data_IF_912580641352
#
_entry.id   IF_912580641352
#
_cell.length_a   1.000
_cell.length_b   1.000
_cell.length_c   1.000
_cell.angle_alpha   90.00
_cell.angle_beta   90.00
_cell.angle_gamma   90.00
#
_symmetry.space_group_name_H-M   'P 1'
#
loop_
_entity.id
_entity.type
_entity.pdbx_description
1 polymer ?
#
# COMPACT_ATOMS: atom_id res chain seq x y z
N UNK A 1 -5.30 31.94 -17.99
CA UNK A 1 -4.33 30.87 -17.61
C UNK A 1 -3.34 30.20 -18.16
N UNK A 2 -2.35 29.61 -18.93
CA UNK A 2 -2.38 29.05 -19.73
C UNK A 2 -2.22 27.96 -19.47
N UNK A 3 -2.63 26.73 -19.94
CA UNK A 3 -2.56 25.33 -20.13
C UNK A 3 -0.82 24.64 -19.58
N UNK A 4 0.09 25.22 -20.86
CA UNK A 4 1.37 25.72 -20.67
C UNK A 4 1.92 25.88 -19.38
N UNK A 5 1.61 26.94 -18.64
CA UNK A 5 2.16 27.39 -17.06
C UNK A 5 1.46 26.53 -16.40
N UNK A 6 0.21 26.04 -16.47
CA UNK A 6 0.09 24.56 -15.23
C UNK A 6 0.91 23.25 -15.33
N UNK A 7 0.99 22.93 -16.72
CA UNK A 7 2.11 21.76 -16.96
C UNK A 7 2.98 21.92 -16.42
N UNK A 8 3.59 23.27 -17.21
CA UNK A 8 5.18 23.61 -16.22
C UNK A 8 5.59 23.66 -15.44
N UNK A 9 4.47 23.40 -14.11
CA UNK A 9 4.84 23.68 -12.67
C UNK A 9 5.04 21.75 -12.51
N UNK A 10 4.56 20.86 -13.23
CA UNK A 10 4.72 19.48 -12.62
C UNK A 10 5.88 18.98 -12.96
N UNK A 11 6.76 18.97 -13.62
CA UNK A 11 7.74 18.89 -14.29
C UNK A 11 9.05 19.29 -13.54
N UNK A 12 8.98 20.03 -12.84
CA UNK A 12 10.23 20.50 -11.37
C UNK A 12 9.73 20.00 -10.62
N UNK A 13 8.53 20.40 -10.20
CA UNK A 13 8.21 19.77 -8.82
C UNK A 13 8.18 17.93 -8.70
N UNK A 14 8.08 16.88 -9.92
CA UNK A 14 8.27 15.64 -9.93
C UNK A 14 10.06 15.66 -9.99
N UNK A 15 10.92 16.79 -10.69
CA UNK A 15 12.84 16.46 -10.75
C UNK A 15 13.21 16.92 -9.62
N UNK A 16 12.30 17.77 -8.58
CA UNK A 16 12.70 18.04 -7.08
C UNK A 16 12.34 16.91 -6.45
N UNK A 17 11.56 16.26 -6.21
CA UNK A 17 10.83 14.88 -5.69
C UNK A 17 11.58 14.22 -5.77
N UNK A 18 12.11 13.37 -7.09
CA UNK A 18 12.74 12.62 -7.49
C UNK A 18 14.22 12.84 -6.72
N UNK A 19 15.13 14.02 -7.00
CA UNK A 19 16.51 14.34 -6.40
C UNK A 19 15.81 14.29 -4.81
N UNK A 20 15.54 14.82 -4.40
CA UNK A 20 15.41 14.79 -3.30
C UNK A 20 14.98 13.50 -2.17
N UNK A 21 13.77 12.30 -2.69
CA UNK A 21 14.15 11.17 -2.42
C UNK A 21 15.02 10.00 -2.53
N UNK A 22 16.21 10.41 -4.00
CA UNK A 22 17.05 9.92 -4.19
C UNK A 22 18.19 10.46 -3.18
N UNK A 23 18.28 11.50 -2.92
CA UNK A 23 19.35 12.20 -2.26
C UNK A 23 19.11 11.66 -0.31
N UNK A 24 17.85 11.30 -0.03
CA UNK A 24 17.84 10.91 1.22
C UNK A 24 17.88 9.27 1.55
N UNK A 25 17.54 8.77 0.19
CA UNK A 25 18.56 7.16 0.68
C UNK A 25 20.13 7.18 0.44
N UNK A 26 20.31 7.72 -0.30
CA UNK A 26 21.90 8.40 -0.97
C UNK A 26 22.91 9.06 0.80
N UNK A 27 22.31 9.78 1.80
CA UNK A 27 22.28 10.26 2.66
C UNK A 27 22.66 8.99 3.70
N UNK A 28 21.41 8.14 3.82
CA UNK A 28 21.60 7.18 4.93
C UNK A 28 22.12 6.13 4.15
N UNK A 29 22.64 5.99 3.20
CA UNK A 29 23.86 4.90 2.85
C UNK A 29 25.61 5.45 3.25
N UNK A 30 25.42 6.61 3.75
CA UNK A 30 27.00 7.13 4.36
C UNK A 30 27.34 6.78 5.80
N UNK A 31 26.04 6.39 6.41
CA UNK A 31 25.97 5.68 7.84
C UNK A 31 26.72 4.25 7.79
N UNK A 32 27.59 4.63 8.64
CA UNK A 32 28.61 2.90 8.62
C UNK A 32 28.01 2.21 8.59
N UNK A 33 28.38 0.79 8.54
CA UNK A 33 27.45 0.11 8.32
C UNK A 33 27.80 -0.72 10.38
N UNK A 34 28.92 -0.31 11.20
CA UNK A 34 29.60 -0.34 11.96
C UNK A 34 28.72 0.21 13.22
N UNK A 35 28.27 1.20 12.52
CA UNK A 35 26.85 1.89 13.76
C UNK A 35 26.11 1.57 13.55
N UNK A 36 24.93 0.46 12.64
CA UNK A 36 24.22 -0.65 12.56
C UNK A 36 24.18 -1.97 13.00
N UNK A 37 25.28 -2.39 13.05
CA UNK A 37 26.12 -3.91 13.17
C UNK A 37 25.11 -4.51 14.14
N UNK A 38 24.87 -4.46 15.65
CA UNK A 38 24.41 -4.58 16.74
C UNK A 38 22.73 -5.15 16.11
N UNK A 39 22.08 -4.11 16.35
CA UNK A 39 20.72 -4.01 15.61
C UNK A 39 20.13 -5.29 14.58
N UNK A 40 21.31 -4.70 13.73
CA UNK A 40 20.92 -5.61 12.52
C UNK A 40 21.14 -6.97 12.67
N UNK A 41 22.15 -7.35 13.62
CA UNK A 41 22.57 -8.63 13.79
C UNK A 41 21.28 -9.36 14.72
N UNK A 42 20.74 -8.34 15.87
CA UNK A 42 19.69 -8.59 16.67
C UNK A 42 18.06 -8.91 15.74
N UNK A 43 18.14 -7.87 14.91
CA UNK A 43 16.85 -8.61 13.89
C UNK A 43 17.18 -9.36 13.17
N UNK A 44 18.30 -9.83 12.00
CA UNK A 44 18.09 -11.54 11.77
C UNK A 44 18.44 -12.01 12.96
N UNK A 45 18.53 -12.59 14.21
CA UNK A 45 18.07 -13.95 14.93
C UNK A 45 16.52 -13.53 15.36
N UNK A 46 16.18 -12.68 15.59
CA UNK A 46 14.93 -12.04 15.25
C UNK A 46 14.04 -12.88 14.47
N UNK A 47 14.40 -12.68 13.32
CA UNK A 47 13.75 -13.09 12.41
C UNK A 47 14.28 -14.33 11.72
N UNK A 48 15.26 -15.04 11.99
CA UNK A 48 15.60 -16.73 11.97
C UNK A 48 14.71 -17.40 12.69
N UNK A 49 13.86 -16.97 13.73
CA UNK A 49 13.43 -17.92 14.89
C UNK A 49 12.08 -18.24 14.31
N UNK A 50 11.08 -17.44 13.42
CA UNK A 50 10.12 -18.01 12.72
C UNK A 50 9.92 -19.34 11.62
N UNK A 51 9.15 -19.94 11.11
CA UNK A 51 9.02 -20.17 9.78
C UNK A 51 8.64 -19.18 8.43
N UNK A 52 8.97 -19.27 7.13
CA UNK A 52 8.47 -18.26 6.13
C UNK A 52 6.74 -18.46 6.10
N UNK A 53 5.87 -18.98 6.88
CA UNK A 53 4.76 -19.01 6.59
C UNK A 53 4.42 -18.52 8.08
N UNK A 54 4.74 -18.17 8.96
CA UNK A 54 4.72 -17.66 10.39
C UNK A 54 3.20 -17.10 10.60
N UNK A 55 2.47 -16.99 11.29
CA UNK A 55 1.12 -16.57 11.22
C UNK A 55 1.34 -16.05 12.60
N UNK A 56 0.65 -14.64 12.81
CA UNK A 56 0.55 -13.39 14.24
C UNK A 56 -0.46 -14.46 15.04
N UNK A 57 -1.42 -15.21 14.90
CA UNK A 57 -2.58 -15.42 15.30
C UNK A 57 -2.54 -16.92 14.93
N UNK A 58 -2.31 -18.12 15.25
CA UNK A 58 -2.48 -19.29 15.06
C UNK A 58 -3.84 -19.49 14.25
N UNK A 59 -3.76 -20.45 13.15
CA UNK A 59 -5.00 -20.64 12.12
C UNK A 59 -5.45 -19.75 11.44
N UNK A 60 -5.48 -18.42 11.90
CA UNK A 60 -6.03 -16.82 10.66
C UNK A 60 -5.03 -16.65 9.56
N UNK A 61 -5.01 -17.24 8.67
CA UNK A 61 -4.30 -16.88 7.45
C UNK A 61 -4.03 -15.73 7.28
N UNK A 62 -5.38 -14.58 7.29
CA UNK A 62 -5.21 -13.14 7.42
C UNK A 62 -3.82 -12.50 8.28
N UNK A 63 -3.24 -13.42 9.31
CA UNK A 63 -2.21 -12.62 10.22
C UNK A 63 -0.97 -13.05 9.30
N UNK A 64 -0.93 -13.72 8.57
CA UNK A 64 0.45 -14.27 7.79
C UNK A 64 1.46 -12.89 7.40
N UNK A 65 2.77 -13.12 7.79
CA UNK A 65 3.79 -12.45 7.91
C UNK A 65 5.12 -13.07 6.93
N UNK A 66 5.51 -11.86 6.55
CA UNK A 66 6.38 -12.29 4.87
C UNK A 66 8.14 -11.96 6.10
N UNK A 67 8.88 -12.94 6.83
CA UNK A 67 9.72 -12.40 7.33
C UNK A 67 10.58 -12.41 5.91
N UNK A 68 10.87 -13.11 4.89
CA UNK A 68 12.03 -13.06 3.97
C UNK A 68 11.69 -11.95 3.61
N UNK A 69 10.79 -11.29 2.99
CA UNK A 69 10.84 -9.84 2.58
C UNK A 69 11.36 -8.88 3.85
N UNK A 70 10.95 -9.41 5.06
CA UNK A 70 12.20 -8.48 5.91
C UNK A 70 13.69 -8.06 5.78
N UNK A 71 13.67 -9.64 6.10
CA UNK A 71 15.00 -9.97 5.61
C UNK A 71 15.72 -9.45 4.76
N UNK A 72 15.33 -9.13 3.50
CA UNK A 72 15.41 -8.54 2.12
C UNK A 72 16.24 -7.23 2.28
N UNK A 73 14.68 -6.47 2.75
CA UNK A 73 14.90 -5.16 3.12
C UNK A 73 16.49 -4.67 4.67
N UNK A 74 16.21 -5.36 5.12
CA UNK A 74 17.29 -5.43 6.38
C UNK A 74 18.72 -5.95 5.53
N UNK A 75 18.61 -6.84 4.77
CA UNK A 75 20.23 -7.25 4.21
C UNK A 75 20.75 -5.97 2.96
N UNK A 76 19.79 -5.48 1.82
CA UNK A 76 19.92 -4.31 1.26
C UNK A 76 20.25 -2.94 2.39
N UNK A 77 19.58 -2.79 3.35
CA UNK A 77 20.01 -1.46 4.31
C UNK A 77 21.34 -1.54 4.78
N UNK A 78 21.86 -3.05 5.40
CA UNK A 78 23.26 -3.75 6.02
C UNK A 78 24.43 -3.44 5.02
N UNK A 79 23.70 -4.09 3.89
CA UNK A 79 24.99 -3.55 2.29
C UNK A 79 25.12 -3.05 1.81
N UNK A 80 24.51 -1.58 2.63
CA UNK A 80 25.04 -0.18 1.56
C UNK A 80 26.04 0.41 1.57
N UNK A 81 27.31 0.47 1.23
CA UNK A 81 28.61 0.96 1.10
C UNK A 81 28.89 2.79 1.45
N UNK A 82 29.55 2.96 2.83
CA UNK A 82 29.07 4.36 2.95
C UNK A 82 29.99 5.14 1.82
N UNK A 83 31.04 4.35 1.42
CA UNK A 83 32.45 4.79 0.75
C UNK A 83 31.91 5.40 -0.71
N UNK A 84 31.02 4.11 -1.26
CA UNK A 84 29.74 4.12 -2.30
C UNK A 84 28.82 4.15 -2.46
N UNK A 85 28.59 5.32 -2.07
CA UNK A 85 26.96 5.53 -1.34
C UNK A 85 25.64 5.35 -2.80
N UNK A 86 26.29 6.42 -3.71
CA UNK A 86 25.37 6.44 -4.54
C UNK A 86 25.56 5.40 -5.36
N UNK A 87 26.35 4.43 -5.89
CA UNK A 87 26.53 3.33 -6.72
C UNK A 87 25.47 1.95 -5.99
N UNK A 88 25.70 1.93 -4.38
CA UNK A 88 25.41 0.90 -3.76
C UNK A 88 23.66 0.56 -3.48
N UNK A 89 22.91 2.58 -3.13
CA UNK A 89 21.97 2.42 -3.04
C UNK A 89 21.43 2.14 -4.83
N UNK A 90 21.57 2.12 -5.65
CA UNK A 90 20.87 2.09 -7.02
C UNK A 90 21.14 0.98 -7.26
N UNK A 91 22.60 -0.16 -7.06
CA UNK A 91 22.69 -1.49 -6.56
C UNK A 91 21.44 -2.80 -5.89
N UNK A 92 21.33 -1.90 -4.94
CA UNK A 92 20.25 -2.63 -3.79
C UNK A 92 20.94 -3.53 -4.11
N UNK A 93 21.96 -4.15 -3.15
CA UNK A 93 22.42 -6.08 -3.14
C UNK A 93 22.13 -6.05 -1.73
N UNK A 94 21.16 -7.24 -2.03
CA UNK A 94 21.36 -8.30 -0.65
C UNK A 94 22.08 -9.11 -0.91
N UNK A 95 22.14 -10.01 0.56
CA UNK A 95 23.13 -11.21 0.69
C UNK A 95 22.09 -12.50 0.39
N UNK A 96 22.41 -13.49 -0.52
CA UNK A 96 21.80 -14.59 -0.74
C UNK A 96 22.50 -15.90 -1.02
N UNK A 97 21.91 -16.91 -0.31
CA UNK A 97 22.80 -18.38 -0.21
C UNK A 97 22.07 -19.63 -1.02
N UNK A 98 22.80 -19.80 -1.93
CA UNK A 98 22.00 -21.18 -2.80
C UNK A 98 21.43 -22.20 -1.50
N UNK A 99 20.08 -22.57 -1.75
CA UNK A 99 19.14 -23.39 -1.04
C UNK A 99 18.94 -23.10 0.72
N UNK A 100 19.14 -21.69 0.88
CA UNK A 100 18.75 -20.72 1.98
C UNK A 100 18.13 -20.08 2.40
N UNK A 101 17.35 -19.94 2.54
CA UNK A 101 15.86 -18.85 2.93
C UNK A 101 16.80 -17.59 3.23
N UNK A 102 15.93 -16.31 2.63
CA UNK A 102 16.59 -14.84 3.05
C UNK A 102 16.53 -14.64 4.08
N UNK A 103 15.92 -15.16 5.21
CA UNK A 103 15.67 -14.76 6.62
C UNK A 103 17.63 -15.23 6.95
N UNK A 104 17.89 -16.75 6.48
CA UNK A 104 18.77 -17.06 7.66
C UNK A 104 19.99 -16.78 6.62
N UNK A 105 20.01 -16.65 5.36
CA UNK A 105 20.97 -15.94 4.62
C UNK A 105 21.47 -14.58 5.41
N UNK A 106 20.22 -13.69 5.91
CA UNK A 106 21.03 -12.55 6.31
C UNK A 106 21.27 -12.74 7.77
N UNK A 107 21.07 -13.71 8.42
CA UNK A 107 21.71 -14.15 9.36
C UNK A 107 22.86 -14.66 9.53
N UNK A 108 23.89 -15.29 8.40
CA UNK A 108 24.80 -15.24 8.04
C UNK A 108 25.46 -14.06 7.95
N UNK A 109 25.23 -13.23 6.78
CA UNK A 109 25.48 -12.01 6.56
C UNK A 109 25.80 -11.12 7.62
N UNK A 110 24.76 -10.93 8.62
CA UNK A 110 25.46 -10.01 9.47
C UNK A 110 26.21 -10.76 10.58
N UNK A 111 26.63 -11.98 11.18
CA UNK A 111 27.49 -12.63 11.75
C UNK A 111 28.64 -12.78 10.91
N UNK A 112 28.81 -12.70 9.73
CA UNK A 112 30.44 -13.02 9.05
C UNK A 112 30.93 -11.59 8.26
N UNK A 113 30.00 -11.03 8.18
CA UNK A 113 30.48 -9.20 8.12
C UNK A 113 30.13 -9.60 6.17
N UNK A 114 28.96 -10.09 5.96
CA UNK A 114 29.46 -10.18 4.30
C UNK A 114 28.65 -9.11 3.84
N UNK A 115 29.28 -8.81 2.24
CA UNK A 115 28.51 -7.74 1.46
C UNK A 115 27.57 -8.62 0.61
N UNK A 116 26.29 -8.09 0.33
CA UNK A 116 25.53 -8.12 -0.74
C UNK A 116 25.95 -8.61 -2.27
N UNK A 117 25.53 -9.63 -2.74
CA UNK A 117 25.97 -10.75 -3.62
C UNK A 117 24.77 -11.12 -4.66
N UNK A 118 23.69 -10.50 -4.34
CA UNK A 118 22.61 -10.23 -5.32
C UNK A 118 22.15 -9.15 -5.97
N UNK A 119 22.25 -8.65 -7.08
CA UNK A 119 21.48 -7.10 -7.20
C UNK A 119 19.55 -7.36 -6.80
N UNK A 120 19.29 -6.00 -6.65
CA UNK A 120 17.92 -5.85 -6.85
C UNK A 120 17.13 -4.88 -7.31
N UNK A 121 17.48 -4.76 -9.12
CA UNK A 121 17.26 -3.38 -9.41
C UNK A 121 16.13 -2.79 -9.65
N UNK A 122 14.91 -3.95 -9.42
CA UNK A 122 14.02 -3.87 -9.71
C UNK A 122 13.04 -2.32 -8.87
N UNK A 123 13.33 -2.04 -7.41
CA UNK A 123 12.84 -1.25 -6.69
C UNK A 123 13.58 0.07 -6.37
N UNK A 124 13.11 1.34 -5.90
CA UNK A 124 13.84 2.38 -5.25
C UNK A 124 14.40 1.81 -3.85
N UNK A 125 13.68 0.82 -2.83
CA UNK A 125 13.94 0.49 -1.84
C UNK A 125 13.90 1.70 -0.90
N UNK A 126 13.43 2.83 -1.13
CA UNK A 126 13.18 3.70 -0.36
C UNK A 126 12.85 3.77 0.97
N UNK A 127 12.22 2.76 1.81
CA UNK A 127 12.31 2.41 2.95
C UNK A 127 13.61 2.06 3.90
N UNK A 128 14.46 2.05 2.69
CA UNK A 128 15.49 1.53 3.63
C UNK A 128 16.33 2.94 4.35
N UNK A 129 16.00 4.09 3.81
CA UNK A 129 16.26 5.86 4.28
C UNK A 129 15.85 5.86 5.95
N UNK A 130 14.80 5.35 6.35
CA UNK A 130 13.95 5.09 7.53
C UNK A 130 14.88 3.88 8.37
N UNK A 131 15.03 2.22 7.46
CA UNK A 131 15.37 1.81 8.22
C UNK A 131 16.85 1.67 9.22
N UNK A 132 17.87 2.40 8.21
CA UNK A 132 18.71 2.68 8.83
C UNK A 132 18.84 3.70 10.08
N UNK A 133 18.24 4.55 9.79
CA UNK A 133 17.99 5.74 11.05
C UNK A 133 17.41 4.64 11.77
N UNK A 134 16.17 4.07 12.14
CA UNK A 134 15.98 3.05 13.16
C UNK A 134 17.11 2.32 13.76
N UNK A 135 17.84 1.82 12.67
CA UNK A 135 18.90 0.77 12.91
C UNK A 135 19.98 1.65 14.03
N UNK A 136 19.78 2.84 14.00
CA UNK A 136 21.15 3.31 14.92
C UNK A 136 20.43 3.25 16.80
N UNK A 137 19.27 3.22 16.84
CA UNK A 137 18.81 3.09 17.90
C UNK A 137 17.92 2.05 18.37
N UNK A 138 17.47 0.95 17.56
CA UNK A 138 16.59 -0.14 17.77
C UNK A 138 16.99 -1.35 16.87
N UNK A 139 16.39 -2.32 16.92
CA UNK A 139 16.03 -3.32 16.29
C UNK A 139 14.94 -3.20 15.31
N UNK A 140 14.08 -4.47 14.52
CA UNK A 140 12.93 -4.52 13.71
C UNK A 140 12.06 -4.70 14.87
N UNK A 141 12.11 -5.21 16.06
CA UNK A 141 10.79 -4.92 16.89
C UNK A 141 10.75 -3.67 17.62
N UNK A 142 11.51 -3.00 17.55
CA UNK A 142 11.38 -1.39 17.61
C UNK A 142 10.82 -0.86 16.89
N UNK A 143 11.11 -1.17 15.58
CA UNK A 143 10.41 -0.73 14.50
C UNK A 143 8.95 -1.31 14.15
N UNK A 144 8.92 -2.27 14.48
CA UNK A 144 6.99 -3.30 14.17
C UNK A 144 6.91 -2.03 15.79
N UNK A 145 6.99 -2.09 16.58
CA UNK A 145 6.21 -1.19 17.56
C UNK A 145 6.16 0.46 17.45
N UNK A 146 7.31 1.20 16.85
CA UNK A 146 7.04 2.53 16.45
C UNK A 146 6.11 2.65 15.14
N UNK A 147 5.91 1.66 14.04
CA UNK A 147 4.90 1.28 13.23
C UNK A 147 3.51 1.46 13.46
N UNK A 148 3.11 0.46 14.89
CA UNK A 148 1.92 0.08 15.37
C UNK A 148 1.28 1.06 15.89
N UNK A 149 1.82 2.22 16.46
CA UNK A 149 1.77 3.31 17.53
C UNK A 149 1.62 4.19 16.43
N UNK A 150 2.52 4.63 15.64
CA UNK A 150 2.20 5.71 14.38
C UNK A 150 0.66 5.35 13.47
N UNK A 151 0.65 3.88 13.49
CA UNK A 151 -0.53 3.65 12.78
C UNK A 151 -1.72 4.01 13.69
N UNK A 152 -1.83 3.37 14.70
CA UNK A 152 -2.99 4.24 15.94
C UNK A 152 -3.26 5.62 15.81
N UNK A 153 -2.08 6.12 15.99
CA UNK A 153 -2.14 7.67 16.16
C UNK A 153 -2.58 8.20 15.06
N UNK A 154 -2.30 8.07 13.37
CA UNK A 154 -2.67 8.74 12.59
C UNK A 154 -4.01 8.05 12.50
N UNK A 155 -4.96 6.61 12.50
CA UNK A 155 -5.92 6.40 12.46
C UNK A 155 -7.13 6.98 13.64
N UNK A 156 -6.47 7.54 14.62
CA UNK A 156 -7.05 8.09 15.67
C UNK A 156 -7.35 9.46 15.30
N UNK A 157 -6.68 10.10 14.59
CA UNK A 157 -6.28 11.38 13.96
C UNK A 157 -7.37 11.98 12.88
N UNK A 158 -7.61 10.73 11.97
CA UNK A 158 -8.75 10.95 11.22
C UNK A 158 -9.60 10.66 11.41
N UNK A 159 -10.00 9.99 12.72
CA UNK A 159 -11.27 9.66 13.01
C UNK A 159 -11.64 10.61 13.66
N UNK A 160 -10.51 11.68 15.39
CA UNK A 160 -11.07 12.68 15.63
C UNK A 160 -11.44 14.01 14.41
N UNK A 161 -10.46 14.50 13.56
CA UNK A 161 -10.32 15.53 12.24
C UNK A 161 -11.89 14.87 11.68
N UNK A 162 -12.51 13.60 11.16
CA UNK A 162 -13.86 13.50 10.77
C UNK A 162 -14.78 13.56 11.40
N UNK A 163 -14.50 12.78 13.20
CA UNK A 163 -15.74 13.31 13.90
C UNK A 163 -16.43 14.82 14.22
N UNK A 164 -15.28 15.41 14.67
CA UNK A 164 -14.68 16.76 15.30
C UNK A 164 -15.93 17.83 13.75
N UNK A 165 -15.98 17.34 12.77
CA UNK A 165 -16.78 18.12 11.04
C UNK A 165 -17.67 17.45 11.16
N UNK A 166 -18.48 16.38 11.51
CA UNK A 166 -19.51 15.35 11.75
C UNK A 166 -19.54 14.70 10.49
N UNK A 167 -18.98 13.99 10.02
CA UNK A 167 -18.47 13.34 9.37
C UNK A 167 -17.89 11.57 9.72
N UNK A 168 -18.72 11.49 10.72
CA UNK A 168 -18.00 10.03 11.80
C UNK A 168 -18.32 9.20 10.86
N UNK A 169 -19.46 9.09 10.10
CA UNK A 169 -19.65 7.81 9.11
C UNK A 169 -18.70 7.39 7.98
N UNK A 170 -17.70 8.60 7.28
CA UNK A 170 -16.75 8.75 6.63
C UNK A 170 -15.69 7.48 7.50
N UNK A 171 -15.62 8.10 8.69
CA UNK A 171 -14.52 7.08 9.71
C UNK A 171 -14.54 6.31 9.70
N UNK A 172 -16.11 5.83 10.14
CA UNK A 172 -16.28 4.27 10.71
C UNK A 172 -15.95 3.44 9.29
N UNK A 173 -16.43 3.81 8.26
CA UNK A 173 -16.75 3.49 6.89
C UNK A 173 -14.59 3.14 6.48
N UNK A 174 -13.74 3.79 6.95
CA UNK A 174 -12.75 4.03 6.67
C UNK A 174 -12.06 2.89 7.91
N UNK A 175 -12.18 2.93 8.50
CA UNK A 175 -12.40 1.89 9.88
C UNK A 175 -12.20 0.32 9.40
N UNK A 176 -13.46 0.28 9.48
CA UNK A 176 -14.22 -1.30 8.83
C UNK A 176 -13.61 -1.68 7.64
N UNK A 177 -13.47 -0.94 6.22
CA UNK A 177 -12.93 -1.23 5.64
C UNK A 177 -11.34 -1.71 5.67
N UNK A 178 -10.49 -1.11 6.45
CA UNK A 178 -9.01 -1.39 6.95
C UNK A 178 -9.15 -2.34 7.89
N UNK A 179 -10.04 -2.75 8.61
CA UNK A 179 -10.33 -3.97 9.68
C UNK A 179 -10.89 -5.30 9.10
N UNK A 180 -11.35 -5.22 7.67
CA UNK A 180 -11.60 -6.46 6.86
C UNK A 180 -10.17 -7.40 6.13
N UNK A 181 -9.38 -5.73 6.01
CA UNK A 181 -8.02 -6.75 5.53
C UNK A 181 -7.09 -6.98 6.80
N UNK A 182 -7.20 -6.74 8.04
CA UNK A 182 -6.59 -7.49 8.98
C UNK A 182 -5.13 -5.88 9.36
N UNK A 183 -5.53 -4.98 9.22
CA UNK A 183 -5.01 -3.83 9.35
C UNK A 183 -3.96 -3.68 10.45
N UNK A 184 -4.17 -4.69 11.30
CA UNK A 184 -4.01 -4.83 12.83
C UNK A 184 -2.71 -5.34 12.62
N UNK A 185 -2.29 -6.52 11.70
CA UNK A 185 -1.35 -7.31 11.41
C UNK A 185 -0.48 -6.55 10.78
N UNK A 186 -0.38 -5.04 9.56
CA UNK A 186 0.53 -4.80 9.07
C UNK A 186 1.59 -3.91 9.93
N UNK A 187 1.88 -3.57 11.20
CA UNK A 187 3.35 -3.32 11.92
C UNK A 187 4.19 -4.03 12.27
N UNK A 188 3.54 -5.57 11.82
CA UNK A 188 5.11 -6.40 12.21
C UNK A 188 5.11 -6.79 11.03
N UNK A 189 5.07 -6.13 9.93
CA UNK A 189 6.06 -6.68 8.89
C UNK A 189 6.34 -5.12 8.24
N UNK A 190 7.66 -4.85 7.46
CA UNK A 190 8.07 -3.53 6.99
C UNK A 190 7.46 -3.16 5.71
N UNK A 191 7.48 -4.29 5.03
CA UNK A 191 6.81 -4.74 3.77
C UNK A 191 5.28 -4.10 3.08
N UNK A 192 4.81 -4.53 4.24
CA UNK A 192 2.82 -3.90 4.37
C UNK A 192 3.25 -2.48 5.16
N UNK A 193 3.71 -2.15 5.90
CA UNK A 193 3.57 -1.11 6.35
C UNK A 193 4.17 0.06 5.99
N UNK A 194 4.95 0.51 5.25
CA UNK A 194 5.53 1.89 4.28
C UNK A 194 4.29 2.13 3.69
N UNK A 195 3.96 1.56 2.85
CA UNK A 195 2.63 2.38 1.99
C UNK A 195 1.42 2.26 2.77
N UNK A 196 0.79 1.82 3.57
CA UNK A 196 0.17 1.68 4.58
C UNK A 196 0.13 3.35 5.18
N UNK A 197 1.28 3.42 5.95
CA UNK A 197 1.74 4.28 6.51
C UNK A 197 1.53 5.64 5.59
N UNK A 198 2.32 5.70 4.42
CA UNK A 198 1.77 6.58 3.58
C UNK A 198 0.36 6.76 3.22
N UNK A 199 -0.02 5.94 2.47
CA UNK A 199 -1.61 6.21 2.60
C UNK A 199 -2.25 6.81 3.60
N UNK A 200 -2.57 6.48 4.67
CA UNK A 200 -2.53 7.20 5.85
C UNK A 200 -2.35 8.86 5.96
N UNK A 201 -1.11 8.87 6.24
CA UNK A 201 -0.26 10.30 6.00
C UNK A 201 -1.13 10.93 5.00
N UNK A 202 -1.37 10.27 3.55
CA UNK A 202 -1.88 11.05 2.52
C UNK A 202 -3.22 11.48 3.05
N UNK A 203 -3.97 10.38 3.23
CA UNK A 203 -5.38 10.66 4.01
C UNK A 203 -5.54 11.93 4.51
N UNK A 204 -4.74 12.13 5.71
CA UNK A 204 -4.23 13.04 6.93
C UNK A 204 -4.58 14.62 5.97
N UNK A 205 -3.59 14.77 4.83
CA UNK A 205 -3.13 15.54 4.24
C UNK A 205 -4.41 16.15 2.97
N UNK A 206 -5.00 15.38 2.54
CA UNK A 206 -5.97 15.76 1.57
C UNK A 206 -7.33 16.27 2.69
N UNK A 207 -7.53 15.32 3.71
CA UNK A 207 -8.41 15.78 4.48
C UNK A 207 -8.19 17.20 5.07
N UNK A 208 -7.47 17.33 5.13
CA UNK A 208 -7.02 19.07 5.87
C UNK A 208 -7.17 20.10 4.61
N UNK A 209 -7.03 19.52 3.36
CA UNK A 209 -6.86 20.56 1.88
C UNK A 209 -8.20 20.37 1.54
N UNK A 210 -9.59 19.31 2.12
CA UNK A 210 -10.77 19.57 1.40
C UNK A 210 -11.40 20.10 2.48
N UNK A 211 -11.42 20.35 3.53
CA UNK A 211 -11.97 20.68 5.06
C UNK A 211 -11.31 22.47 3.99
N UNK A 212 -10.62 22.86 3.70
CA UNK A 212 -10.32 24.28 2.80
C UNK A 212 -10.57 24.58 1.73
N UNK A 213 -11.77 23.75 1.21
CA UNK A 213 -12.46 23.73 -0.12
C UNK A 213 -10.92 23.55 -1.62
N UNK A 214 -9.88 22.76 -1.05
CA UNK A 214 -8.99 23.42 -2.09
C UNK A 214 -9.24 21.50 -2.92
N UNK A 215 -10.24 21.06 -3.02
CA UNK A 215 -11.02 19.94 -3.84
C UNK A 215 -9.98 19.69 -5.30
N UNK A 216 -10.29 20.71 -5.81
CA UNK A 216 -9.76 21.18 -7.45
C UNK A 216 -8.33 21.31 -7.59
N UNK A 217 -7.17 21.49 -6.47
CA UNK A 217 -6.16 21.42 -6.02
C UNK A 217 -5.03 20.14 -6.04
N UNK A 218 -5.57 19.23 -5.90
CA UNK A 218 -5.32 18.13 -5.39
C UNK A 218 -4.24 17.55 -6.25
N UNK A 219 -4.26 17.80 -7.47
CA UNK A 219 -3.22 17.40 -9.09
C UNK A 219 -2.14 16.84 -8.55
N UNK A 220 -1.34 18.08 -8.31
CA UNK A 220 0.27 18.25 -7.59
C UNK A 220 0.67 16.85 -6.50
N UNK A 221 -0.39 17.26 -5.65
CA UNK A 221 -0.24 16.06 -4.77
C UNK A 221 -0.85 14.68 -4.89
N UNK A 222 -1.38 13.85 -5.79
CA UNK A 222 -1.92 12.83 -6.09
C UNK A 222 -0.43 12.50 -6.68
N UNK A 223 0.43 13.47 -8.07
CA UNK A 223 1.72 13.08 -8.59
C UNK A 223 2.79 13.00 -7.60
N UNK A 224 3.14 13.87 -6.23
CA UNK A 224 3.99 12.85 -5.68
C UNK A 224 3.69 12.16 -4.92
N UNK A 225 2.57 11.57 -4.39
CA UNK A 225 2.08 10.21 -3.77
C UNK A 225 2.23 9.50 -4.63
N UNK A 226 1.91 9.16 -5.92
CA UNK A 226 2.40 8.14 -6.70
C UNK A 226 3.79 8.07 -6.66
N UNK A 227 4.33 8.86 -6.93
CA UNK A 227 6.40 8.71 -6.35
C UNK A 227 6.42 8.25 -5.47
N UNK A 228 6.07 8.88 -4.02
CA UNK A 228 6.61 8.33 -2.88
C UNK A 228 6.02 6.74 -3.00
N UNK A 229 5.02 6.32 -3.20
CA UNK A 229 4.08 5.16 -3.34
C UNK A 229 5.24 4.43 -3.75
N UNK A 230 5.81 4.37 -5.04
CA UNK A 230 6.53 3.55 -5.21
C UNK A 230 8.28 3.66 -4.79
N UNK A 231 8.44 4.52 -4.61
CA UNK A 231 9.65 4.56 -3.73
C UNK A 231 9.59 3.72 -2.56
N UNK A 232 8.58 3.62 -2.14
CA UNK A 232 8.25 3.03 -0.81
C UNK A 232 8.15 1.65 -0.77
N UNK A 233 7.56 1.21 -2.34
CA UNK A 233 6.49 -0.22 -1.98
C UNK A 233 7.82 -1.76 -3.13
N UNK A 234 7.18 -2.57 -3.39
CA UNK A 234 7.06 -3.81 -3.74
C UNK A 234 6.31 -4.71 -4.36
N UNK A 235 5.29 -3.64 -4.75
CA UNK A 235 4.10 -3.78 -5.71
C UNK A 235 3.33 -5.20 -4.26
N UNK A 236 2.96 -4.20 -3.11
CA UNK A 236 2.32 -4.83 -2.12
C UNK A 236 0.57 -4.41 -2.02
N UNK A 237 0.29 -3.17 -1.75
CA UNK A 237 -0.99 -2.63 -1.47
C UNK A 237 -0.85 -0.60 -1.88
N UNK A 238 0.35 -0.71 -3.03
CA UNK A 238 0.04 0.59 -3.40
C UNK A 238 -1.32 1.06 -4.00
N UNK A 239 -1.98 0.15 -4.16
CA UNK A 239 -3.84 1.22 -4.77
C UNK A 239 -4.07 1.80 -3.49
N UNK A 240 -3.99 1.53 -2.78
CA UNK A 240 -4.36 2.45 -1.12
C UNK A 240 -3.83 3.53 -1.06
N UNK A 241 -2.43 3.31 -1.55
CA UNK A 241 -2.14 4.73 -1.76
C UNK A 241 -2.89 6.17 -2.16
N UNK A 242 -3.45 5.65 -2.99
CA UNK A 242 -4.45 6.34 -3.99
C UNK A 242 -5.34 6.67 -3.26
N UNK A 243 -6.62 5.64 -3.48
CA UNK A 243 -7.61 5.09 -3.49
C UNK A 243 -8.16 5.55 -2.08
N UNK A 244 -7.49 5.46 -0.55
CA UNK A 244 -7.57 6.42 0.37
C UNK A 244 -7.78 7.31 0.89
N UNK A 245 -7.10 7.99 0.35
CA UNK A 245 -6.69 9.64 0.48
C UNK A 245 -8.19 10.25 -0.69
N UNK A 246 -8.00 9.46 -1.98
CA UNK A 246 -9.31 9.94 -2.87
C UNK A 246 -10.81 9.94 -2.40
N UNK A 247 -10.90 8.36 -2.16
CA UNK A 247 -12.56 8.83 -1.43
C UNK A 247 -12.41 8.79 -0.20
N UNK A 248 -11.63 9.47 0.29
CA UNK A 248 -12.09 10.29 1.72
C UNK A 248 -12.15 11.87 1.14
N UNK A 249 -10.77 12.29 0.30
CA UNK A 249 -11.26 13.82 -0.18
C UNK A 249 -12.44 14.17 -0.58
N UNK A 250 -13.19 13.12 -1.48
CA UNK A 250 -14.19 12.64 -2.57
C UNK A 250 -15.58 13.13 -1.22
N UNK A 251 -15.23 12.03 -0.23
CA UNK A 251 -16.62 12.34 0.63
C UNK A 251 -16.73 13.22 1.58
N UNK A 252 -15.14 13.55 1.95
CA UNK A 252 -14.93 14.69 3.16
C UNK A 252 -15.45 16.40 1.64
N UNK A 253 -15.26 15.96 0.63
CA UNK A 253 -15.40 17.56 -0.17
C UNK A 253 -17.29 17.79 -0.29
N UNK A 254 -17.65 16.46 -0.52
CA UNK A 254 -19.13 16.23 -0.69
C UNK A 254 -19.85 16.78 0.38
N UNK A 255 -19.57 16.71 1.97
CA UNK A 255 -19.97 16.61 3.08
C UNK A 255 -19.69 18.54 3.34
N UNK A 256 -18.66 18.88 3.24
CA UNK A 256 -18.76 20.54 2.70
C UNK A 256 -19.21 21.40 2.03
N UNK A 257 -20.13 20.91 1.30
CA UNK A 257 -20.98 21.08 0.09
C UNK A 257 -21.00 21.23 -1.30
N UNK A 258 -19.75 20.19 -1.47
CA UNK A 258 -19.38 20.36 -3.02
C UNK A 258 -20.46 19.17 -3.15
N UNK A 259 -21.47 20.37 -4.37
CA UNK A 259 -22.77 19.54 -5.57
C UNK A 259 -22.00 18.65 -6.63
N UNK A 260 -21.87 16.93 -5.86
CA UNK A 260 -21.03 16.76 -7.03
C UNK A 260 -21.73 16.39 -8.50
N UNK A 261 -20.55 16.84 -9.73
CA UNK A 261 -21.07 16.63 -11.09
C UNK A 261 -20.26 15.89 -11.87
N UNK A 262 -20.52 16.21 -13.05
CA UNK A 262 -19.66 15.59 -14.18
C UNK A 262 -18.52 16.01 -13.85
N UNK A 263 -18.02 17.15 -13.77
CA UNK A 263 -16.54 17.75 -13.88
C UNK A 263 -15.51 17.35 -12.49
N UNK A 264 -16.39 17.14 -11.55
CA UNK A 264 -15.48 16.55 -10.07
C UNK A 264 -15.44 15.07 -10.45
N UNK A 265 -15.91 14.32 -11.24
CA UNK A 265 -15.76 13.09 -11.86
C UNK A 265 -14.52 13.09 -12.49
N UNK A 266 -14.61 14.11 -13.52
CA UNK A 266 -13.34 14.19 -14.28
C UNK A 266 -11.72 14.62 -13.33
N UNK A 267 -11.87 15.73 -12.58
CA UNK A 267 -11.08 15.74 -11.44
C UNK A 267 -10.68 14.70 -10.45
N UNK A 268 -11.53 13.76 -9.92
CA UNK A 268 -11.01 12.31 -9.85
C UNK A 268 -10.72 11.38 -10.34
N UNK A 269 -10.93 11.59 -11.42
CA UNK A 269 -9.99 10.75 -12.64
C UNK A 269 -8.57 11.38 -13.24
N UNK A 270 -8.62 12.85 -13.28
CA UNK A 270 -7.31 13.42 -13.21
C UNK A 270 -6.22 13.22 -12.13
N UNK A 271 -6.92 13.11 -11.00
CA UNK A 271 -5.83 12.61 -9.76
C UNK A 271 -5.32 10.83 -10.07
N UNK A 272 -6.40 9.86 -10.43
CA UNK A 272 -5.81 8.84 -10.62
C UNK A 272 -4.76 8.81 -11.50
N UNK A 273 -4.92 9.66 -12.74
CA UNK A 273 -3.70 9.74 -13.79
C UNK A 273 -2.54 10.20 -13.24
N UNK A 274 -2.50 11.35 -12.79
CA UNK A 274 -1.36 12.07 -12.03
C UNK A 274 -0.73 11.10 -10.64
N UNK A 275 -1.57 10.32 -10.04
CA UNK A 275 -0.72 9.47 -9.19
C UNK A 275 0.21 8.51 -10.27
N UNK A 276 -1.10 7.72 -11.23
CA UNK A 276 -0.06 6.59 -12.19
C UNK A 276 0.74 7.14 -13.17
N UNK A 277 0.65 8.81 -13.23
CA UNK A 277 2.53 9.35 -14.05
C UNK A 277 3.01 9.57 -13.16
N UNK A 278 3.15 9.99 -11.77
CA UNK A 278 4.02 10.01 -10.83
C UNK A 278 4.47 8.70 -10.37
N UNK A 279 3.83 7.99 -10.36
CA UNK A 279 4.31 5.96 -9.90
C UNK A 279 4.95 5.85 -11.30
N UNK A 280 4.75 5.25 -12.70
CA UNK A 280 5.33 5.11 -13.74
C UNK A 280 6.87 6.25 -13.75
N UNK A 281 6.47 7.35 -13.83
CA UNK A 281 7.78 7.66 -13.84
C UNK A 281 8.83 8.00 -12.78
N UNK A 282 8.63 8.27 -11.65
CA UNK A 282 9.63 7.68 -10.77
C UNK A 282 9.84 6.05 -10.61
N UNK A 283 9.66 5.27 -11.07
CA UNK A 283 10.10 3.82 -11.11
C UNK A 283 10.65 3.67 -12.32
N UNK A 284 10.40 4.25 -13.46
CA UNK A 284 11.08 4.35 -15.07
C UNK A 284 12.55 5.44 -14.39
N UNK A 285 12.47 6.07 -13.88
CA UNK A 285 13.63 6.92 -13.71
C UNK A 285 14.56 6.21 -12.61
N UNK A 286 14.68 4.83 -11.50
CA UNK A 286 15.55 4.03 -11.34
C UNK A 286 16.08 3.99 -12.17
N UNK A 287 15.67 3.16 -13.30
CA UNK A 287 16.50 2.27 -14.14
C UNK A 287 16.84 3.20 -15.45
N UNK A 288 16.64 4.68 -15.65
CA UNK A 288 17.87 5.68 -16.25
C UNK A 288 18.72 6.38 -14.87
N UNK A 289 18.45 6.21 -14.10
CA UNK A 289 19.71 6.48 -13.21
C UNK A 289 20.62 5.34 -12.93
N UNK A 290 20.17 3.91 -13.05
CA UNK A 290 21.23 2.99 -12.79
C UNK A 290 21.98 2.99 -14.14
N UNK A 291 21.48 3.01 -15.35
CA UNK A 291 22.26 3.40 -17.32
C UNK A 291 22.94 4.37 -16.96
N UNK A 292 22.55 5.17 -16.71
CA UNK A 292 23.61 6.65 -16.50
C UNK A 292 25.00 6.72 -15.36
N UNK A 293 24.49 6.21 -14.47
CA UNK A 293 25.29 6.16 -12.84
C UNK A 293 26.13 5.12 -13.15
N UNK A 294 26.10 3.64 -13.25
CA UNK A 294 26.38 2.32 -13.14
C UNK A 294 26.83 2.13 -14.24
N UNK A 295 26.17 2.46 -15.79
CA UNK A 295 26.89 2.19 -16.86
C UNK A 295 26.39 1.08 -17.25
N UNK A 296 25.03 0.18 -17.18
CA UNK A 296 24.93 -0.41 -17.02
C UNK A 296 23.71 -1.00 -17.18
N UNK A 297 23.06 -1.68 -17.85
CA UNK A 297 21.95 -1.93 -18.55
C UNK A 297 20.55 -2.69 -17.63
N UNK A 298 19.66 -2.29 -17.03
CA UNK A 298 19.01 -3.24 -15.68
C UNK A 298 17.92 -3.94 -17.16
N UNK A 299 18.05 -4.17 -18.31
CA UNK A 299 16.97 -4.44 -18.69
C UNK A 299 16.80 -5.90 -18.96
N UNK A 300 17.57 -6.68 -18.88
CA UNK A 300 17.67 -7.89 -18.60
C UNK A 300 17.34 -8.45 -17.56
N UNK A 301 17.50 -7.77 -16.18
CA UNK A 301 17.26 -8.36 -14.76
C UNK A 301 15.71 -7.91 -14.65
N UNK A 302 15.63 -6.48 -14.93
CA UNK A 302 14.00 -6.51 -14.77
C UNK A 302 12.77 -7.23 -15.50
N UNK A 303 13.32 -7.15 -17.15
CA UNK A 303 12.31 -7.77 -17.68
C UNK A 303 11.74 -9.47 -17.68
N UNK A 304 13.21 -10.25 -17.02
CA UNK A 304 12.90 -11.58 -16.50
C UNK A 304 11.82 -11.86 -15.13
N UNK A 305 11.81 -10.33 -14.81
CA UNK A 305 10.86 -10.26 -13.12
C UNK A 305 9.59 -9.91 -13.95
N UNK A 306 9.68 -9.11 -14.85
CA UNK A 306 7.84 -8.62 -15.14
C UNK A 306 7.50 -10.06 -15.92
N UNK A 307 7.63 -10.61 -16.78
CA UNK A 307 7.71 -11.80 -17.23
C UNK A 307 7.27 -12.98 -16.17
N UNK A 308 7.95 -12.78 -14.81
CA UNK A 308 7.55 -13.61 -13.53
C UNK A 308 6.18 -13.58 -13.19
N UNK A 309 5.74 -12.05 -13.30
CA UNK A 309 4.62 -11.58 -12.80
C UNK A 309 3.19 -11.56 -13.83
N UNK A 310 3.45 -11.28 -14.63
CA UNK A 310 2.61 -11.38 -16.35
C UNK A 310 2.61 -12.49 -16.94
N UNK A 311 3.19 -13.63 -16.96
CA UNK A 311 3.57 -15.05 -17.07
C UNK A 311 2.89 -16.09 -16.32
N UNK A 312 2.38 -17.16 -16.86
CA UNK A 312 1.60 -18.31 -16.63
C UNK A 312 2.00 -19.11 -15.06
N UNK A 313 3.59 -18.53 -14.78
CA UNK A 313 3.98 -19.66 -13.80
C UNK A 313 3.89 -18.64 -12.37
N UNK A 314 3.33 -19.53 -11.40
CA UNK A 314 3.26 -19.00 -9.83
C UNK A 314 4.64 -19.44 -9.33
N UNK A 315 4.49 -20.78 -9.66
CA UNK A 315 6.05 -21.45 -8.90
C UNK A 315 6.60 -22.58 -9.84
N UNK A 316 7.78 -22.82 -9.61
CA UNK A 316 8.70 -23.93 -10.12
C UNK A 316 7.86 -24.75 -10.33
N UNK A 317 7.76 -25.70 -11.37
CA UNK A 317 6.37 -26.55 -12.41
C UNK A 317 5.26 -26.18 -12.25
N UNK A 318 4.50 -25.09 -11.48
CA UNK A 318 3.01 -24.79 -11.06
C UNK A 318 2.86 -23.77 -12.16
N UNK A 319 2.19 -24.17 -13.77
CA UNK A 319 1.89 -23.33 -14.84
C UNK A 319 0.79 -23.32 -14.73
N UNK A 320 -0.87 -22.28 -15.23
CA UNK A 320 -1.34 -22.41 -15.15
C UNK A 320 -2.35 -22.44 -16.89
N UNK A 321 -3.31 -22.50 -16.96
CA UNK A 321 -3.85 -21.45 -18.37
C UNK A 321 -4.45 -19.75 -17.66
N UNK A 322 -4.09 -18.96 -18.82
CA UNK A 322 -4.82 -17.92 -18.37
C UNK A 322 -6.23 -17.26 -17.69
N UNK A 323 -7.25 -18.20 -18.46
CA UNK A 323 -8.36 -17.82 -17.42
C UNK A 323 -8.88 -18.53 -15.98
N UNK A 324 -7.87 -19.59 -15.97
CA UNK A 324 -7.95 -20.68 -14.55
C UNK A 324 -6.94 -19.09 -13.62
N UNK A 325 -5.89 -18.52 -13.87
CA UNK A 325 -5.09 -18.04 -13.19
C UNK A 325 -5.40 -16.48 -12.79
N UNK A 326 -6.51 -16.21 -13.83
CA UNK A 326 -7.34 -14.79 -13.68
C UNK A 326 -8.16 -14.64 -12.26
N UNK A 327 -8.96 -16.12 -12.43
CA UNK A 327 -10.01 -16.31 -11.73
C UNK A 327 -9.45 -16.70 -10.06
N UNK A 328 -8.23 -17.26 -10.41
CA UNK A 328 -7.90 -18.01 -9.27
C UNK A 328 -7.00 -16.41 -8.44
N UNK A 329 -6.71 -15.40 -9.11
CA UNK A 329 -5.46 -14.29 -8.84
C UNK A 329 -7.29 -13.19 -7.40
N UNK A 330 -8.52 -13.37 -8.58
CA UNK A 330 -9.05 -12.56 -7.58
C UNK A 330 -9.53 -13.94 -6.40
N UNK A 331 -10.37 -14.57 -6.54
CA UNK A 331 -10.87 -15.89 -5.44
C UNK A 331 -9.48 -15.65 -4.16
N UNK A 332 -8.18 -16.69 -4.49
CA UNK A 332 -7.16 -16.18 -3.40
C UNK A 332 -7.23 -14.99 -2.75
N UNK A 333 -7.33 -14.03 -3.24
CA UNK A 333 -7.63 -12.56 -2.29
C UNK A 333 -8.65 -12.38 -1.47
N UNK A 334 -9.71 -12.58 -2.40
CA UNK A 334 -10.88 -12.87 -1.52
C UNK A 334 -11.23 -13.76 -0.09
N UNK A 335 -10.10 -14.75 -0.44
CA UNK A 335 -10.17 -16.03 0.63
C UNK A 335 -9.20 -14.82 1.94
N UNK A 336 -8.66 -14.20 1.66
CA UNK A 336 -7.68 -13.70 2.83
C UNK A 336 -8.78 -12.69 3.68
N UNK A 337 -9.27 -12.59 3.37
CA UNK A 337 -10.20 -10.98 3.03
C UNK A 337 -11.35 -11.86 4.86
N UNK A 338 -11.64 -10.54 5.80
CA UNK A 338 -12.60 -10.92 6.76
C UNK A 338 -14.18 -11.00 5.83
N UNK A 339 -14.83 -11.72 6.41
CA UNK A 339 -14.92 -12.87 7.02
C UNK A 339 -14.47 -14.57 6.28
N UNK A 340 -14.22 -14.28 4.65
CA UNK A 340 -13.73 -15.18 4.32
C UNK A 340 -13.03 -16.47 4.38
N UNK A 341 -11.77 -15.54 5.40
CA UNK A 341 -11.07 -16.20 6.17
C UNK A 341 -10.71 -17.35 7.34
N UNK A 342 -12.17 -17.00 7.50
CA UNK A 342 -12.50 -18.25 8.84
C UNK A 342 -13.15 -19.36 8.42
N UNK A 343 -11.93 -20.52 8.45
CA UNK A 343 -12.60 -21.95 8.13
C UNK A 343 -13.71 -22.28 8.39
N UNK A 344 -13.61 -22.99 7.30
CA UNK A 344 -15.70 -23.59 7.31
C UNK A 344 -17.00 -22.70 6.95
N UNK A 345 -17.47 -21.61 7.72
CA UNK A 345 -18.07 -20.76 7.89
C UNK A 345 -17.82 -19.37 7.21
N UNK A 346 -16.44 -18.88 7.05
CA UNK A 346 -16.50 -17.66 6.13
C UNK A 346 -17.06 -17.27 5.02
N UNK A 347 -17.37 -18.14 4.11
CA UNK A 347 -17.98 -17.82 2.84
C UNK A 347 -18.98 -17.47 3.25
N UNK A 348 -20.13 -18.74 4.18
CA UNK A 348 -21.16 -18.08 4.44
C UNK A 348 -21.63 -16.63 5.15
N UNK A 349 -20.97 -16.35 6.27
CA UNK A 349 -20.71 -15.51 6.97
C UNK A 349 -20.43 -14.06 6.20
N UNK A 350 -19.94 -14.08 4.66
CA UNK A 350 -19.56 -13.26 3.86
C UNK A 350 -20.71 -13.24 3.35
N UNK A 351 -21.70 -14.09 2.68
CA UNK A 351 -22.65 -14.15 1.74
C UNK A 351 -23.73 -13.90 2.83
N UNK A 352 -23.94 -14.08 4.05
CA UNK A 352 -24.80 -13.00 4.58
C UNK A 352 -24.60 -11.82 5.11
N UNK A 353 -23.25 -11.59 4.89
CA UNK A 353 -22.87 -9.73 4.92
C UNK A 353 -23.31 -9.07 4.06
N UNK A 354 -23.15 -9.60 2.52
CA UNK A 354 -23.52 -9.02 1.66
C UNK A 354 -24.82 -9.10 1.02
N UNK A 355 -26.19 -10.02 1.72
CA UNK A 355 -27.11 -9.77 1.45
C UNK A 355 -27.64 -8.79 2.52
N UNK A 356 -27.10 -8.81 3.81
CA UNK A 356 -27.43 -7.86 4.85
C UNK A 356 -27.08 -6.36 3.76
N UNK A 357 -25.97 -6.06 3.53
CA UNK A 357 -25.35 -5.34 2.68
C UNK A 357 -26.58 -4.78 1.00
N UNK A 358 -27.18 -5.26 0.17
CA UNK A 358 -27.81 -5.59 -0.39
C UNK A 358 -29.30 -5.30 0.45
N UNK A 359 -29.59 -5.77 1.44
CA UNK A 359 -31.14 -5.37 2.17
C UNK A 359 -30.92 -4.24 2.14
N UNK A 360 -29.64 -3.77 2.94
CA UNK A 360 -29.61 -2.53 3.54
C UNK A 360 -29.84 -1.38 2.60
N UNK A 361 -29.50 -1.53 1.42
CA UNK A 361 -29.65 -0.85 -0.03
C UNK A 361 -30.61 -0.26 -0.30
N UNK A 362 -31.43 -1.65 -0.41
CA UNK A 362 -32.57 -1.55 -1.01
C UNK A 362 -33.83 -1.45 -0.27
N UNK A 363 -33.71 -1.48 1.17
CA UNK A 363 -35.27 -1.14 2.12
C UNK A 363 -34.89 0.19 2.21
N UNK A 364 -33.82 1.00 2.92
CA UNK A 364 -33.40 2.19 3.60
C UNK A 364 -33.30 3.24 2.11
N UNK A 365 -33.35 2.86 0.50
CA UNK A 365 -33.31 3.62 -0.56
C UNK A 365 -33.34 5.03 -0.18
N UNK A 366 -32.41 6.22 -0.45
CA UNK A 366 -32.97 7.60 -0.73
C UNK A 366 -33.36 8.01 -1.85
N UNK A 367 -34.48 8.66 -2.20
CA UNK A 367 -34.35 9.35 -3.14
C UNK A 367 -33.51 10.40 -3.87
N UNK A 368 -33.41 10.65 -5.00
CA UNK A 368 -32.10 11.74 -5.83
C UNK A 368 -30.82 11.68 -5.79
N UNK A 369 -30.29 10.32 -5.73
CA UNK A 369 -28.87 9.80 -5.72
C UNK A 369 -28.13 10.59 -6.70
N UNK A 370 -26.99 10.99 -6.78
CA UNK A 370 -25.71 11.14 -7.42
C UNK A 370 -25.15 10.22 -7.95
N UNK A 371 -26.20 10.05 -9.57
CA UNK A 371 -25.23 9.27 -10.61
C UNK A 371 -23.91 9.22 -10.82
N UNK A 372 -23.52 10.80 -10.84
CA UNK A 372 -21.71 11.05 -11.04
C UNK A 372 -21.35 10.49 -10.13
N UNK A 373 -21.61 10.65 -9.04
CA UNK A 373 -20.74 10.42 -7.80
C UNK A 373 -21.00 8.94 -7.79
N UNK A 374 -21.81 8.21 -7.70
CA UNK A 374 -22.12 6.70 -7.59
C UNK A 374 -21.34 6.11 -8.59
N UNK A 375 -20.98 6.57 -9.96
CA UNK A 375 -20.47 6.14 -11.04
C UNK A 375 -18.73 6.07 -10.53
N UNK A 376 -18.63 6.86 -10.02
CA UNK A 376 -16.88 7.39 -9.61
C UNK A 376 -16.89 6.14 -8.99
N UNK A 377 -17.24 6.24 -7.75
CA UNK A 377 -17.00 5.40 -6.79
C UNK A 377 -17.10 3.92 -7.04
N UNK A 378 -18.16 3.27 -7.82
CA UNK A 378 -18.07 2.08 -8.40
C UNK A 378 -17.03 2.08 -9.27
N UNK A 379 -16.71 2.40 -10.15
CA UNK A 379 -15.14 2.70 -11.08
C UNK A 379 -13.76 2.55 -10.27
N UNK A 380 -13.86 3.34 -9.03
CA UNK A 380 -12.38 3.08 -7.98
C UNK A 380 -12.50 1.89 -6.93
N UNK A 381 -13.74 1.43 -7.40
CA UNK A 381 -13.90 0.08 -6.56
C UNK A 381 -13.42 -0.89 -7.28
N UNK A 382 -13.11 -1.10 -8.49
CA UNK A 382 -12.67 -1.59 -9.59
C UNK A 382 -11.04 -1.48 -9.80
N UNK A 383 -10.60 -0.67 -9.27
CA UNK A 383 -9.17 -0.66 -8.80
C UNK A 383 -8.47 -1.98 -9.08
N UNK A 384 -8.52 -2.22 -7.37
CA UNK A 384 -7.97 -3.45 -6.99
C UNK A 384 -7.96 -4.76 -7.79
N UNK A 385 -9.49 -4.76 -7.85
CA UNK A 385 -9.63 -6.18 -9.25
C UNK A 385 -9.00 -6.20 -10.44
N UNK A 386 -9.48 -4.72 -10.87
CA UNK A 386 -7.65 -4.72 -12.28
C UNK A 386 -6.46 -4.83 -12.29
N UNK A 387 -6.11 -4.74 -10.81
CA UNK A 387 -4.69 -4.51 -10.07
C UNK A 387 -4.44 -6.35 -10.12
N UNK A 388 -5.30 -6.90 -9.16
CA UNK A 388 -5.26 -8.91 -9.46
C UNK A 388 -5.25 -9.42 -10.98
N UNK A 389 -6.24 -8.46 -11.74
CA UNK A 389 -6.12 -9.04 -13.26
C UNK A 389 -4.62 -8.98 -13.85
N UNK A 390 -4.04 -7.87 -13.97
CA UNK A 390 -3.17 -7.13 -14.54
C UNK A 390 -2.02 -8.59 -14.17
N UNK A 391 -1.74 -8.07 -12.80
CA UNK A 391 -0.30 -8.64 -11.64
C UNK A 391 -0.86 -9.86 -11.20
N UNK A 392 -1.40 -11.07 -12.31
CA UNK A 392 -2.30 -12.24 -11.88
C UNK A 392 -1.51 -12.85 -10.73
N UNK A 393 -0.19 -13.40 -11.50
CA UNK A 393 0.98 -14.53 -11.04
C UNK A 393 1.16 -13.91 -9.53
N UNK A 394 1.86 -12.72 -9.88
CA UNK A 394 2.00 -11.60 -8.62
C UNK A 394 1.16 -11.72 -7.22
N UNK A 395 -0.30 -11.45 -8.13
CA UNK A 395 -1.18 -11.78 -6.71
C UNK A 395 -1.43 -13.00 -6.49
N UNK A 396 -1.72 -13.95 -6.90
CA UNK A 396 -1.80 -15.45 -6.89
C UNK A 396 -0.83 -15.72 -5.22
N UNK A 397 0.44 -15.64 -5.86
CA UNK A 397 1.64 -16.22 -5.42
C UNK A 397 1.78 -15.07 -4.01
N UNK A 398 1.40 -13.91 -3.92
CA UNK A 398 1.65 -13.17 -2.63
C UNK A 398 0.10 -12.62 -2.36
N UNK A 399 -1.09 -13.61 -2.46
CA UNK A 399 -2.63 -13.43 -1.70
C UNK A 399 -2.59 -13.11 -0.45
N UNK A 400 -1.57 -13.63 0.54
CA UNK A 400 -1.11 -13.14 2.02
C UNK A 400 -0.59 -11.47 2.20
N UNK A 401 -0.62 -11.01 1.25
CA UNK A 401 -0.43 -9.31 1.42
C UNK A 401 -1.16 -8.53 0.67
N UNK A 402 -1.77 -9.57 -0.73
CA UNK A 402 -1.89 -8.60 -1.87
C UNK A 402 -3.59 -8.15 -1.52
N UNK A 403 -4.46 -9.00 -0.96
CA UNK A 403 -5.71 -8.57 -0.51
C UNK A 403 -6.06 -7.49 0.32
N UNK A 404 -4.83 -6.82 1.29
CA UNK A 404 -5.41 -5.87 1.69
C UNK A 404 -5.52 -4.68 0.69
N UNK A 405 -5.26 -4.58 -0.73
CA UNK A 405 -5.43 -3.53 -1.62
C UNK A 405 -6.95 -3.85 -1.55
N UNK A 406 -7.88 -4.75 -1.56
CA UNK A 406 -9.42 -4.44 -1.11
C UNK A 406 -9.75 -3.57 -0.32
N UNK A 407 -9.08 -3.31 0.48
CA UNK A 407 -9.87 -2.15 1.30
C UNK A 407 -10.53 -0.57 0.79
N UNK A 408 -9.52 -0.65 -0.51
CA UNK A 408 -10.31 0.42 -1.26
C UNK A 408 -11.52 0.03 -1.84
N UNK A 409 -11.51 -1.08 -2.36
CA UNK A 409 -13.01 -1.61 -2.66
C UNK A 409 -14.33 -1.33 -1.94
N UNK A 410 -14.07 -2.44 -0.73
CA UNK A 410 -14.62 -2.02 0.70
C UNK A 410 -14.93 -0.59 0.93
N UNK A 411 -14.14 -0.16 0.95
CA UNK A 411 -14.46 1.65 1.61
C UNK A 411 -14.63 2.52 0.46
N UNK A 412 -14.98 1.86 -0.77
CA UNK A 412 -15.84 2.90 -1.80
C UNK A 412 -16.89 2.24 -2.17
N UNK A 413 -17.50 0.97 -1.39
CA UNK A 413 -18.89 0.45 -1.42
C UNK A 413 -19.35 0.95 -0.39
N UNK A 414 -18.73 1.32 1.13
CA UNK A 414 -19.25 1.63 2.09
C UNK A 414 -19.55 2.86 2.18
N UNK A 415 -18.86 3.58 1.29
CA UNK A 415 -18.99 4.95 0.60
C UNK A 415 -20.00 5.33 -0.21
N UNK A 416 -20.29 4.59 -1.18
CA UNK A 416 -21.45 4.36 -2.13
C UNK A 416 -22.94 3.67 -1.34
N UNK A 417 -23.09 3.03 -0.05
CA UNK A 417 -23.82 2.55 0.59
C UNK A 417 -24.55 3.95 1.00
N UNK A 418 -23.21 4.68 2.18
CA UNK A 418 -23.83 5.90 2.43
C UNK A 418 -24.60 7.06 1.82
N UNK A 419 -24.28 6.91 0.28
CA UNK A 419 -24.78 7.75 -0.44
C UNK A 419 -26.23 7.16 -1.40
N UNK A 420 -26.44 6.67 -0.70
CA UNK A 420 -27.50 5.82 -1.24
C UNK A 420 -28.47 5.24 -0.73
N UNK A 421 -28.50 5.24 1.16
CA UNK A 421 -29.14 4.93 1.63
C UNK A 421 -29.68 6.05 2.54
N UNK A 422 -31.04 6.08 3.46
CA UNK A 422 -31.86 7.35 4.34
C UNK A 422 -30.95 7.05 5.70
N UNK A 423 -30.73 8.42 6.17
CA UNK A 423 -30.48 8.42 7.80
C UNK A 423 -31.25 7.72 8.45
N UNK A 424 -32.58 7.57 8.27
CA UNK A 424 -34.00 7.28 8.88
C UNK A 424 -33.79 5.52 9.77
N UNK A 425 -33.03 4.72 9.16
CA UNK A 425 -32.86 3.94 9.44
C UNK A 425 -32.02 3.47 11.25
N UNK A 426 -31.07 4.27 10.96
CA UNK A 426 -30.58 4.50 12.89
C UNK A 426 -31.85 4.79 13.63
N UNK A 427 -32.53 5.68 13.19
CA UNK A 427 -34.12 5.76 13.86
C UNK A 427 -34.85 4.63 14.28
N UNK A 428 -34.92 3.95 13.41
CA UNK A 428 -35.89 2.48 13.35
C UNK A 428 -35.33 1.90 14.40
N UNK A 429 -34.10 1.52 14.69
CA UNK A 429 -33.62 0.87 16.45
C UNK A 429 -34.14 1.21 17.25
N UNK A 430 -34.19 2.44 17.44
CA UNK A 430 -34.52 3.13 18.77
C UNK A 430 -36.02 3.02 19.22
N UNK A 431 -37.15 2.66 18.37
CA UNK A 431 -38.37 2.77 18.14
C UNK A 431 -38.67 1.16 19.01
N UNK A 432 -37.60 0.51 18.38
CA UNK A 432 -38.23 -1.01 19.00
C UNK A 432 -38.30 -1.46 20.30
N UNK A 433 -37.22 -0.43 20.90
CA UNK A 433 -36.67 -0.35 22.52
C UNK A 433 -37.69 0.14 23.63
N UNK A 434 -39.01 0.61 22.56
CA UNK A 434 -40.20 1.62 23.59
C UNK A 434 -41.43 0.75 23.44
N UNK A 435 -41.65 -0.83 23.74
CA UNK A 435 -42.63 -1.12 23.18
C UNK A 435 -42.70 -2.30 24.48
#
# INVERSE_FOLDING_TARGET
MNIVKKIGMYVPVFLLTMCGLAAMLVLSARIPRTALQDHMRDSAEYLSRYDKSYRLIKGADISRLDRNADAIWLSIAYGYDSKKPVSSVLWSKYYGRAGTEPKDAFLVQTRQGLKGNQEYLRYWHGGNAFIRLFHLVTDIRGIYLFHGLLIGLILLGIMMVLYRNGMAEVGVSFCISLAFVGIWVVPFCLEYSFVILWALFMTCVTIGKCLKGEWEKLGILFMINGMVTVYLDFFTTETLALLLPLLTAMAVSCKKGLCWKKKDSRTALSYVLLWAIGYAGMWISKWILVMVVLQTDPMPIVSGHAKQWLGNTVAPGATFPLPVLLFHSILQNLRYIFPCNIRGIGFLLAFLLLMGYIYHCFVYRKDGWNRSLIRIYFLLAGIPILRFLILHSHSVRHCFFTHRALAGTIYALLLLQSEITDRRWVLHGFKRGRN
#
